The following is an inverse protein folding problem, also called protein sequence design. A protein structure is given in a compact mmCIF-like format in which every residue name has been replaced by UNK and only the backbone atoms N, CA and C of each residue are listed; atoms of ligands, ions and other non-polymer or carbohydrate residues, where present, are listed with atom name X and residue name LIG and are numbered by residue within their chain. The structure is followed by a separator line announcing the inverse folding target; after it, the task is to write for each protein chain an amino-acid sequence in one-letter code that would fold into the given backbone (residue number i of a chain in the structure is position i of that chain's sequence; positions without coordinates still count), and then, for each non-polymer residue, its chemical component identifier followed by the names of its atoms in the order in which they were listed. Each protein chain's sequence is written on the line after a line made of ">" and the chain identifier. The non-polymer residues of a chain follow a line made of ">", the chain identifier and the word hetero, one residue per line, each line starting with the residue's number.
data_IF_597410352942
#
_entry.id   IF_597410352942
#
_cell.length_a   1.000
_cell.length_b   1.000
_cell.length_c   1.000
_cell.angle_alpha   90.00
_cell.angle_beta   90.00
_cell.angle_gamma   90.00
#
_symmetry.space_group_name_H-M   'P 1'
#
loop_
_entity.id
_entity.type
_entity.pdbx_description
1 polymer ?
#
# COMPACT_ATOMS: atom_id res chain seq x y z
N UNK A 1 11.41 -4.34 1.93
CA UNK A 1 12.61 -4.93 2.42
C UNK A 1 12.36 -5.99 3.24
N UNK A 2 13.17 -7.11 2.98
CA UNK A 2 13.21 -8.44 4.08
C UNK A 2 14.21 -8.47 5.09
N UNK A 3 13.80 -8.60 6.23
CA UNK A 3 15.26 -8.67 7.50
C UNK A 3 14.71 -9.93 7.71
N UNK A 4 15.94 -10.33 8.24
CA UNK A 4 16.22 -11.67 8.63
C UNK A 4 16.85 -11.57 10.12
N UNK A 5 16.35 -12.22 11.11
CA UNK A 5 16.48 -12.38 12.29
C UNK A 5 16.33 -13.89 13.21
N UNK A 6 17.52 -14.49 13.47
CA UNK A 6 17.51 -15.99 14.27
C UNK A 6 17.23 -16.68 13.02
N UNK A 7 17.18 -16.71 11.92
CA UNK A 7 16.43 -17.32 10.40
C UNK A 7 14.87 -16.99 10.19
N UNK A 8 14.80 -16.58 10.76
CA UNK A 8 13.35 -15.86 10.67
C UNK A 8 12.87 -14.79 9.97
N UNK A 9 12.32 -14.68 8.89
CA UNK A 9 12.06 -13.33 8.01
C UNK A 9 10.90 -12.54 9.11
N UNK A 10 11.75 -11.54 8.80
CA UNK A 10 11.05 -10.11 9.74
C UNK A 10 11.16 -9.40 9.12
N UNK A 11 9.60 -8.98 8.99
CA UNK A 11 8.96 -7.94 7.84
C UNK A 11 9.16 -6.80 8.79
N UNK A 12 9.89 -5.52 9.04
CA UNK A 12 10.00 -4.58 9.55
C UNK A 12 9.57 -3.13 8.98
N UNK A 13 9.50 -3.72 7.36
CA UNK A 13 9.69 -2.64 6.71
C UNK A 13 8.50 -1.61 6.63
N UNK A 14 7.56 -1.88 7.16
CA UNK A 14 6.64 -1.28 7.05
C UNK A 14 6.79 -0.18 8.64
N UNK A 15 6.95 -0.08 9.58
CA UNK A 15 7.25 0.59 10.65
C UNK A 15 7.97 1.68 10.42
N UNK A 16 8.92 1.75 8.54
CA UNK A 16 9.57 2.77 8.19
C UNK A 16 8.76 3.76 8.11
N UNK A 17 7.56 3.70 7.64
CA UNK A 17 6.65 4.79 7.19
C UNK A 17 6.50 5.21 8.94
N UNK A 18 6.29 4.28 9.86
CA UNK A 18 5.84 4.83 11.29
C UNK A 18 6.56 5.63 12.08
N UNK A 19 8.00 5.71 11.73
CA UNK A 19 9.58 5.87 12.67
C UNK A 19 9.01 7.04 12.57
N UNK A 20 9.85 7.49 14.00
CA UNK A 20 9.44 8.67 14.66
C UNK A 20 10.50 9.75 13.35
N UNK A 21 11.17 10.07 12.78
CA UNK A 21 11.71 10.70 11.82
C UNK A 21 11.12 11.04 10.52
N UNK A 22 10.02 10.54 10.26
CA UNK A 22 8.96 11.01 8.98
C UNK A 22 7.27 11.03 9.75
N UNK A 23 7.61 10.14 11.07
CA UNK A 23 6.43 10.75 10.98
C UNK A 23 6.04 11.00 12.97
N UNK A 24 6.57 12.99 12.64
CA UNK A 24 6.47 13.26 13.71
C UNK A 24 6.71 12.70 15.61
N UNK A 25 7.43 12.12 16.03
CA UNK A 25 7.85 11.91 17.49
C UNK A 25 6.88 11.35 18.17
N UNK A 26 5.71 11.35 17.72
CA UNK A 26 4.28 10.79 18.82
C UNK A 26 4.07 9.69 18.18
N UNK A 27 4.50 8.58 17.44
CA UNK A 27 3.64 7.83 17.34
C UNK A 27 3.69 6.23 17.74
N UNK A 28 2.68 6.23 18.54
CA UNK A 28 2.15 5.36 19.60
C UNK A 28 1.83 4.00 18.71
N UNK A 29 1.84 3.71 17.67
CA UNK A 29 1.54 3.26 17.00
C UNK A 29 3.30 2.12 16.61
N UNK A 30 4.14 2.89 16.48
CA UNK A 30 5.99 2.57 16.37
C UNK A 30 6.05 1.93 17.53
N UNK A 31 5.70 2.67 18.50
CA UNK A 31 6.53 2.60 20.17
C UNK A 31 5.74 0.75 20.41
N UNK A 32 4.04 0.41 20.42
CA UNK A 32 3.18 -0.41 20.49
C UNK A 32 4.02 -1.42 20.25
N UNK A 33 4.56 -1.74 18.54
CA UNK A 33 4.31 -2.76 17.41
C UNK A 33 5.83 -3.21 17.23
N UNK A 34 6.67 -1.90 17.10
CA UNK A 34 7.70 -2.43 16.77
C UNK A 34 8.53 -3.57 17.03
N UNK A 35 8.43 -4.22 18.06
CA UNK A 35 8.89 -5.71 18.44
C UNK A 35 7.39 -7.02 17.88
N UNK A 36 6.92 -6.40 17.61
CA UNK A 36 6.00 -7.40 16.81
C UNK A 36 5.70 -8.06 15.42
N UNK A 37 5.71 -9.63 15.70
CA UNK A 37 6.33 -9.87 14.42
C UNK A 37 5.24 -10.20 13.40
N UNK A 38 5.49 -9.41 12.15
CA UNK A 38 4.02 -9.58 10.94
C UNK A 38 3.86 -10.67 10.78
N UNK A 39 2.83 -11.50 10.97
CA UNK A 39 1.78 -12.83 10.65
C UNK A 39 1.68 -13.06 9.55
N UNK A 40 1.12 -11.57 8.22
CA UNK A 40 0.55 -11.36 7.45
C UNK A 40 0.84 -10.20 6.96
N UNK A 41 1.42 -9.88 5.68
CA UNK A 41 1.14 -8.59 4.88
C UNK A 41 0.53 -8.78 3.58
N UNK A 42 -0.25 -7.87 3.28
CA UNK A 42 -1.21 -7.70 2.20
C UNK A 42 -0.90 -6.37 1.45
N UNK A 43 -0.41 -6.17 0.46
CA UNK A 43 -0.61 -5.24 -0.73
C UNK A 43 -1.66 -5.31 -1.50
N UNK A 44 -2.70 -4.10 -0.95
CA UNK A 44 -4.27 -4.27 -2.13
C UNK A 44 -3.59 -2.95 -3.19
N UNK A 45 -3.20 -2.99 -4.16
CA UNK A 45 -3.14 -2.04 -5.50
C UNK A 45 -4.33 -1.57 -5.74
N UNK A 46 -5.15 0.06 -5.39
CA UNK A 46 -6.42 -0.03 -6.31
C UNK A 46 -5.53 1.23 -7.19
N UNK A 47 -5.93 0.82 -8.80
CA UNK A 47 -5.79 1.47 -9.93
C UNK A 47 -7.26 1.86 -10.22
N UNK A 48 -7.19 3.54 -10.03
CA UNK A 48 -8.56 4.29 -10.75
C UNK A 48 -7.73 5.38 -11.78
N UNK A 49 -8.72 5.78 -12.42
CA UNK A 49 -8.13 7.16 -13.39
C UNK A 49 -8.12 8.40 -12.83
N UNK A 50 -7.21 9.16 -13.02
CA UNK A 50 -7.61 10.23 -11.74
C UNK A 50 -8.37 11.36 -11.85
N UNK A 51 -8.94 11.40 -12.85
CA UNK A 51 -10.39 12.21 -12.95
C UNK A 51 -11.29 11.34 -12.71
N UNK A 52 -11.37 10.25 -11.96
CA UNK A 52 -12.68 9.13 -12.28
C UNK A 52 -14.40 9.50 -11.75
N UNK A 53 -13.77 10.35 -10.74
CA UNK A 53 -14.83 10.93 -9.78
C UNK A 53 -15.83 12.14 -10.76
N UNK A 54 -14.96 12.83 -11.14
CA UNK A 54 -15.12 14.19 -11.96
C UNK A 54 -16.08 13.64 -13.49
N UNK A 55 -15.32 12.85 -13.76
CA UNK A 55 -16.08 12.02 -15.27
C UNK A 55 -16.72 10.90 -15.24
N UNK A 56 -17.57 10.24 -14.06
CA UNK A 56 -18.37 9.60 -13.57
C UNK A 56 -18.20 8.25 -14.44
N UNK A 57 -17.10 8.10 -14.34
CA UNK A 57 -16.48 6.80 -15.39
C UNK A 57 -16.83 5.73 -15.27
N UNK A 58 -17.04 5.10 -16.44
CA UNK A 58 -18.56 3.93 -16.49
C UNK A 58 -18.04 2.56 -17.03
N UNK A 59 -18.53 1.46 -16.89
CA UNK A 59 -18.90 0.05 -17.64
C UNK A 59 -17.80 -0.44 -18.07
N UNK A 60 -17.60 -2.16 -17.79
CA UNK A 60 -16.75 -2.70 -18.11
C UNK A 60 -15.97 -2.75 -19.68
N UNK A 61 -15.28 -2.77 -20.38
CA UNK A 61 -14.48 -2.57 -21.29
C UNK A 61 -15.56 -4.12 -22.35
N UNK A 62 -15.87 -4.03 -23.75
CA UNK A 62 -16.15 -5.39 -24.40
C UNK A 62 -14.77 -6.05 -25.21
N UNK A 63 -14.69 -6.68 -25.30
CA UNK A 63 -13.43 -7.38 -26.32
C UNK A 63 -12.43 -6.45 -27.06
N UNK A 64 -13.10 -5.90 -28.14
CA UNK A 64 -12.98 -5.21 -29.07
C UNK A 64 -12.54 -3.61 -28.90
N UNK A 65 -13.19 -3.10 -27.78
CA UNK A 65 -12.90 -1.98 -27.28
C UNK A 65 -11.57 -1.54 -26.96
N UNK A 66 -10.96 -0.54 -27.66
CA UNK A 66 -9.37 -0.34 -26.81
C UNK A 66 -9.46 0.85 -25.75
N UNK A 67 -8.98 0.27 -24.53
CA UNK A 67 -9.48 1.51 -23.63
C UNK A 67 -8.77 2.78 -23.75
N UNK A 68 -10.15 3.68 -23.38
CA UNK A 68 -9.78 5.18 -23.45
C UNK A 68 -8.70 5.97 -22.88
N UNK A 69 -7.96 5.27 -22.00
CA UNK A 69 -7.44 5.09 -20.58
C UNK A 69 -5.68 5.26 -20.86
N UNK A 70 -4.81 5.84 -20.96
CA UNK A 70 -3.61 5.31 -21.07
C UNK A 70 -2.77 5.70 -19.64
N UNK A 71 -2.16 4.30 -18.95
CA UNK A 71 -1.74 4.40 -18.25
C UNK A 71 -0.79 5.79 -17.23
N UNK A 72 -0.51 6.57 -17.91
CA UNK A 72 -0.39 8.24 -17.45
C UNK A 72 -1.59 8.78 -17.12
N UNK A 73 -2.11 8.65 -17.31
CA UNK A 73 -3.92 8.76 -16.29
C UNK A 73 -4.07 8.31 -15.51
N UNK A 74 -3.73 7.15 -15.69
CA UNK A 74 -3.84 6.43 -14.12
C UNK A 74 -3.36 6.80 -12.84
N UNK A 75 -3.86 6.82 -12.04
CA UNK A 75 -3.14 6.54 -10.52
C UNK A 75 -3.22 5.34 -9.76
N UNK A 76 -2.15 5.10 -9.04
CA UNK A 76 -2.41 3.62 -8.35
C UNK A 76 -2.24 4.18 -6.73
N UNK A 77 -3.10 3.91 -6.10
CA UNK A 77 -3.31 3.77 -4.63
C UNK A 77 -2.59 2.51 -4.08
N UNK A 78 -1.64 2.01 -2.80
CA UNK A 78 -1.06 1.14 -2.94
C UNK A 78 -1.72 1.06 -1.15
N UNK A 79 -3.05 0.29 -0.56
CA UNK A 79 -3.20 -0.49 0.55
C UNK A 79 -2.41 -1.11 1.23
N UNK A 80 -1.68 -0.97 2.12
CA UNK A 80 -1.04 -1.95 3.10
C UNK A 80 -1.94 -2.84 4.39
N UNK A 81 -2.21 -3.62 4.41
CA UNK A 81 -2.79 -4.52 5.58
C UNK A 81 -1.57 -5.35 6.14
N UNK A 82 -1.34 -5.25 7.47
CA UNK A 82 -0.33 -5.78 7.82
C UNK A 82 -0.96 -6.62 9.43
N UNK A 83 -0.74 -7.30 9.76
CA UNK A 83 -1.61 -8.49 10.42
C UNK A 83 0.13 -8.87 11.19
N UNK A 84 -0.29 -8.32 12.65
CA UNK A 84 0.61 -8.38 13.83
C UNK A 84 0.36 -9.13 14.99
#
# INVERSE_FOLDING_TARGET
>A
PRTVKDGADQFEGYLAAFTPRIANHQNKLYDAHKNDAVKRFRAVPEVTHREWEERNLMRPLQPDETPDYKFEDMQVKLYYTIYI
#
